data_IF_859716838080
#
_entry.id   IF_859716838080
#
_cell.length_a   1.000
_cell.length_b   1.000
_cell.length_c   1.000
_cell.angle_alpha   90.00
_cell.angle_beta   90.00
_cell.angle_gamma   90.00
#
_symmetry.space_group_name_H-M   'P 1'
#
loop_
_entity.id
_entity.type
_entity.pdbx_description
1 polymer ?
#
# COMPACT_ATOMS: atom_id res chain seq x y z
N UNK A 1 6.01 2.85 26.85
CA UNK A 1 5.33 2.96 26.09
C UNK A 1 6.48 3.36 25.02
N UNK A 2 6.54 3.25 23.44
CA UNK A 2 7.16 3.15 22.86
C UNK A 2 6.18 3.48 21.46
N UNK A 3 6.09 4.39 20.99
CA UNK A 3 5.68 4.69 19.31
C UNK A 3 6.88 4.47 18.47
N UNK A 4 6.51 4.34 17.14
CA UNK A 4 7.47 4.15 16.02
C UNK A 4 6.55 5.32 14.78
N UNK A 5 7.43 6.24 15.02
CA UNK A 5 6.66 6.86 13.78
C UNK A 5 7.24 7.37 12.31
N UNK A 6 6.39 7.24 11.20
CA UNK A 6 6.72 7.58 9.74
C UNK A 6 5.74 8.69 9.14
N UNK A 7 6.98 9.31 8.57
CA UNK A 7 5.67 10.30 7.68
C UNK A 7 6.43 10.58 6.58
N UNK A 8 5.49 10.69 5.64
CA UNK A 8 4.76 10.83 4.14
C UNK A 8 5.86 11.63 3.87
N UNK A 9 6.18 11.68 2.29
CA UNK A 9 6.65 12.93 1.49
C UNK A 9 5.84 14.22 1.83
N UNK A 10 4.91 14.09 1.71
CA UNK A 10 4.03 15.41 1.96
C UNK A 10 3.79 15.89 3.11
N UNK A 11 4.09 14.97 4.25
CA UNK A 11 4.53 15.91 5.39
C UNK A 11 5.86 16.27 6.08
N UNK A 12 6.74 16.09 4.20
CA UNK A 12 8.27 16.71 4.61
C UNK A 12 8.42 17.85 3.22
N UNK A 13 7.45 18.22 2.75
CA UNK A 13 7.15 18.86 1.77
C UNK A 13 7.98 20.41 1.82
N UNK A 14 8.00 20.83 3.07
CA UNK A 14 8.17 22.27 3.31
C UNK A 14 8.71 22.30 4.84
N UNK A 15 9.11 23.21 5.42
CA UNK A 15 9.45 24.26 6.83
C UNK A 15 8.02 24.28 7.07
N UNK A 16 6.75 24.48 6.77
CA UNK A 16 5.46 24.49 7.20
C UNK A 16 5.02 23.14 7.36
N UNK A 17 5.11 22.22 6.64
CA UNK A 17 4.93 20.68 7.05
C UNK A 17 5.57 19.98 8.04
N UNK A 18 7.38 20.46 8.34
CA UNK A 18 7.95 19.93 9.23
C UNK A 18 7.62 20.60 10.50
N UNK A 19 7.30 22.21 10.25
CA UNK A 19 6.47 22.53 11.90
C UNK A 19 5.74 21.35 12.58
N UNK A 20 4.34 21.09 11.71
CA UNK A 20 3.30 20.00 12.31
C UNK A 20 4.03 18.99 12.42
N UNK A 21 5.17 18.09 11.94
CA UNK A 21 5.96 16.99 12.25
C UNK A 21 6.05 17.34 13.27
N UNK A 22 7.42 18.17 14.10
CA UNK A 22 7.59 18.76 15.40
C UNK A 22 6.71 18.39 16.12
N UNK A 23 5.72 19.51 15.84
CA UNK A 23 4.02 19.44 17.33
C UNK A 23 3.44 18.17 17.09
N UNK A 24 3.56 17.37 16.43
CA UNK A 24 2.94 15.98 16.52
C UNK A 24 4.28 15.06 17.14
N UNK A 25 5.25 15.46 17.05
CA UNK A 25 6.51 14.36 17.78
C UNK A 25 6.34 14.79 19.41
N UNK A 26 6.21 16.17 19.74
CA UNK A 26 6.29 16.64 21.13
C UNK A 26 5.33 16.42 21.81
N UNK A 27 4.21 16.13 20.98
CA UNK A 27 2.76 16.14 21.68
C UNK A 27 3.28 14.81 22.58
N UNK A 28 3.57 13.74 22.63
CA UNK A 28 3.57 12.28 22.91
C UNK A 28 4.97 12.17 23.27
N UNK A 29 5.21 11.91 24.81
CA UNK A 29 7.00 11.53 25.05
C UNK A 29 7.74 10.28 24.16
N UNK A 30 6.41 9.39 24.52
CA UNK A 30 6.55 8.05 23.75
C UNK A 30 6.81 7.83 22.28
N UNK A 31 6.71 9.25 22.00
CA UNK A 31 7.23 8.93 20.32
C UNK A 31 8.62 9.52 20.05
N UNK A 32 9.39 8.56 20.09
CA UNK A 32 11.17 8.49 19.77
C UNK A 32 11.92 8.22 19.35
N UNK A 33 10.87 7.31 18.08
CA UNK A 33 11.85 6.81 16.83
C UNK A 33 10.69 7.12 15.39
N UNK A 34 11.25 8.25 14.63
CA UNK A 34 10.53 8.94 13.88
C UNK A 34 11.21 8.53 12.53
N UNK A 35 10.43 8.02 11.48
CA UNK A 35 11.36 7.16 10.04
C UNK A 35 10.55 8.50 9.15
N UNK A 36 11.14 9.13 8.20
CA UNK A 36 10.99 10.11 7.13
C UNK A 36 11.33 9.50 6.10
N UNK A 37 10.37 9.94 4.91
CA UNK A 37 10.68 10.02 3.56
C UNK A 37 11.30 11.47 3.26
N UNK A 38 11.56 11.38 1.57
CA UNK A 38 11.96 12.26 0.90
C UNK A 38 10.72 13.55 1.05
N UNK A 39 11.30 14.83 0.46
CA UNK A 39 10.72 15.87 0.48
C UNK A 39 9.84 15.64 -0.33
N UNK A 40 8.38 15.04 -0.53
CA UNK A 40 7.05 15.60 -1.44
C UNK A 40 6.74 16.59 -2.38
N UNK A 41 5.76 17.01 -2.82
CA UNK A 41 5.41 17.80 -3.39
C UNK A 41 4.28 18.88 -2.35
N UNK A 42 5.10 20.40 -2.95
CA UNK A 42 4.17 21.09 -1.82
C UNK A 42 2.80 21.56 -2.51
N UNK A 43 2.66 21.43 -3.85
CA UNK A 43 1.43 21.47 -4.62
C UNK A 43 1.39 20.62 -5.57
N UNK A 44 -0.01 20.53 -5.95
CA UNK A 44 -0.17 19.87 -7.47
C UNK A 44 0.69 19.67 -8.49
N UNK A 45 1.33 20.84 -9.08
CA UNK A 45 2.49 20.72 -10.09
C UNK A 45 3.76 20.42 -9.71
N UNK A 46 4.17 20.15 -8.69
CA UNK A 46 5.75 20.51 -8.10
C UNK A 46 6.14 19.05 -8.27
N UNK A 47 7.22 18.87 -8.57
CA UNK A 47 8.15 17.95 -8.39
C UNK A 47 8.50 16.88 -6.83
N UNK A 48 8.45 15.94 -6.92
CA UNK A 48 8.99 15.07 -5.74
C UNK A 48 10.14 15.17 -5.96
N UNK A 49 11.12 14.85 -4.71
CA UNK A 49 12.69 14.67 -4.56
C UNK A 49 13.07 13.72 -5.63
N UNK A 50 12.56 12.36 -5.03
CA UNK A 50 13.12 11.08 -5.66
C UNK A 50 12.64 10.92 -6.83
N UNK A 51 11.82 11.69 -7.59
CA UNK A 51 11.72 12.24 -8.94
C UNK A 51 12.65 12.63 -9.99
N UNK A 52 13.02 13.81 -9.14
CA UNK A 52 14.68 14.84 -9.28
C UNK A 52 15.58 14.15 -9.20
N UNK A 53 15.74 13.23 -8.60
CA UNK A 53 17.31 12.06 -8.12
C UNK A 53 17.19 11.16 -9.26
N UNK A 54 16.34 10.69 -9.37
CA UNK A 54 15.82 9.82 -10.35
C UNK A 54 16.18 10.23 -12.08
N UNK A 55 15.71 11.81 -12.11
CA UNK A 55 15.98 12.14 -13.75
C UNK A 55 17.33 12.76 -13.55
N UNK A 56 18.40 12.81 -12.26
CA UNK A 56 19.65 13.52 -11.64
C UNK A 56 20.37 12.04 -12.83
N UNK A 57 20.04 10.94 -12.11
CA UNK A 57 20.63 9.93 -12.30
C UNK A 57 21.30 9.79 -14.27
N UNK A 58 19.46 9.92 -14.54
CA UNK A 58 19.14 9.50 -16.11
C UNK A 58 19.76 10.17 -17.02
N UNK A 59 19.99 11.49 -16.45
CA UNK A 59 20.98 12.64 -17.26
C UNK A 59 22.43 12.15 -17.34
N UNK A 60 22.73 11.70 -15.76
CA UNK A 60 24.23 11.31 -15.69
C UNK A 60 24.51 10.25 -16.69
N UNK A 61 23.67 9.29 -16.94
CA UNK A 61 23.82 7.57 -17.74
C UNK A 61 24.17 8.15 -19.03
N UNK A 62 23.43 8.84 -19.72
CA UNK A 62 23.23 9.72 -20.99
C UNK A 62 24.45 10.74 -21.16
N UNK A 63 25.25 10.96 -20.52
CA UNK A 63 26.00 12.14 -20.53
C UNK A 63 25.63 13.82 -20.61
N UNK A 64 24.93 13.67 -20.10
CA UNK A 64 23.49 15.33 -19.74
C UNK A 64 24.06 15.75 -18.80
N UNK A 65 24.48 17.16 -18.71
CA UNK A 65 24.16 17.92 -17.36
C UNK A 65 22.88 17.68 -16.86
N UNK A 66 23.11 17.38 -15.11
CA UNK A 66 21.96 17.47 -14.70
C UNK A 66 22.07 18.73 -13.45
N UNK A 67 22.86 19.63 -14.03
CA UNK A 67 22.79 20.59 -12.27
C UNK A 67 21.57 21.14 -12.49
N UNK A 68 21.05 21.96 -13.52
CA UNK A 68 19.83 22.59 -13.19
C UNK A 68 18.60 21.72 -12.32
N UNK A 69 18.46 20.13 -12.42
CA UNK A 69 17.93 19.60 -11.68
C UNK A 69 18.50 19.08 -10.63
N UNK A 70 19.67 18.86 -9.98
CA UNK A 70 20.10 18.88 -9.21
C UNK A 70 20.08 20.43 -8.19
N UNK A 71 20.43 21.33 -8.68
CA UNK A 71 20.03 22.49 -7.91
C UNK A 71 18.55 22.62 -7.34
N UNK A 72 17.87 22.24 -8.12
CA UNK A 72 16.07 22.33 -7.67
C UNK A 72 15.94 21.96 -5.89
N UNK A 73 16.79 20.28 -6.75
CA UNK A 73 16.82 19.05 -4.92
C UNK A 73 17.33 20.11 -3.81
N UNK A 74 18.64 20.60 -4.32
CA UNK A 74 19.55 21.41 -3.08
C UNK A 74 18.80 22.52 -2.95
N UNK A 75 18.17 23.42 -3.50
CA UNK A 75 17.14 24.68 -3.24
C UNK A 75 16.24 24.34 -2.45
N UNK A 76 15.84 23.01 -2.46
CA UNK A 76 14.43 22.70 -1.73
C UNK A 76 14.96 22.56 -0.47
N UNK A 77 16.25 21.82 -0.18
CA UNK A 77 16.63 21.34 1.58
C UNK A 77 17.10 22.63 2.08
N UNK A 78 17.71 23.72 1.26
CA UNK A 78 18.43 24.78 1.25
C UNK A 78 16.80 25.92 2.39
N UNK A 79 16.23 26.18 1.24
CA UNK A 79 14.74 26.60 1.84
C UNK A 79 14.38 26.10 2.95
N UNK A 80 14.03 24.87 2.84
CA UNK A 80 13.50 24.44 4.16
C UNK A 80 14.63 24.83 6.05
N UNK A 81 16.00 23.99 5.65
CA UNK A 81 16.50 24.70 6.29
C UNK A 81 16.92 26.21 6.66
N UNK A 82 16.77 27.02 5.97
CA UNK A 82 16.90 28.18 6.31
C UNK A 82 15.46 29.23 6.83
N UNK A 83 14.03 28.87 6.22
CA UNK A 83 13.04 28.71 6.97
C UNK A 83 12.99 28.38 8.43
N UNK A 84 13.33 27.33 8.88
CA UNK A 84 13.59 26.76 10.16
C UNK A 84 14.63 27.42 11.13
N UNK A 85 15.67 27.71 10.53
CA UNK A 85 16.89 28.51 10.86
C UNK A 85 17.36 27.62 11.60
N UNK A 86 17.70 25.97 10.71
CA UNK A 86 18.51 24.98 11.43
C UNK A 86 20.19 25.59 10.84
N UNK A 87 20.76 24.77 11.38
CA UNK A 87 22.44 24.69 11.51
C UNK A 87 23.09 23.45 10.69
N UNK A 88 22.49 22.40 10.36
CA UNK A 88 22.63 21.46 9.49
C UNK A 88 23.19 21.63 8.21
N UNK A 89 25.01 21.59 8.06
CA UNK A 89 25.81 21.66 7.21
C UNK A 89 25.76 21.84 5.56
N UNK A 90 24.07 21.43 4.91
CA UNK A 90 23.59 20.68 3.85
C UNK A 90 24.63 21.29 2.61
N UNK A 91 25.51 22.15 2.41
CA UNK A 91 26.14 23.18 1.60
C UNK A 91 27.34 22.23 1.33
N UNK A 92 27.78 21.25 2.45
CA UNK A 92 29.71 20.32 2.23
C UNK A 92 28.59 19.47 2.01
N UNK A 93 27.68 19.04 2.24
CA UNK A 93 27.35 17.26 1.96
C UNK A 93 26.43 17.19 0.30
N UNK A 94 26.05 18.42 -0.10
CA UNK A 94 25.88 18.28 -1.20
C UNK A 94 26.86 18.84 -2.42
N UNK A 95 27.77 19.29 -1.63
CA UNK A 95 28.78 19.49 -2.42
C UNK A 95 29.98 18.21 -2.89
N UNK A 96 29.85 17.42 -1.45
CA UNK A 96 30.43 15.94 -1.69
C UNK A 96 29.71 15.25 -2.30
N UNK A 97 28.30 15.11 -2.39
CA UNK A 97 27.40 14.70 -3.09
C UNK A 97 27.72 14.58 -4.47
N UNK A 98 27.71 15.98 -5.62
CA UNK A 98 27.82 16.60 -6.61
C UNK A 98 29.74 15.98 -6.89
N UNK A 99 30.89 15.71 -6.24
CA UNK A 99 31.61 15.10 -6.53
C UNK A 99 31.57 13.81 -6.65
N UNK A 100 30.57 12.80 -5.71
CA UNK A 100 30.29 11.27 -5.93
C UNK A 100 29.66 11.40 -7.34
N UNK A 101 29.04 12.07 -7.72
CA UNK A 101 27.63 12.09 -9.30
C UNK A 101 28.88 12.07 -10.32
N UNK A 102 29.76 13.30 -10.40
CA UNK A 102 30.60 13.27 -11.68
C UNK A 102 31.79 11.68 -11.98
N UNK A 103 32.41 11.18 -10.73
CA UNK A 103 32.80 9.95 -10.44
C UNK A 103 32.29 8.92 -10.98
N UNK A 104 30.80 9.02 -11.02
CA UNK A 104 29.80 7.52 -11.09
C UNK A 104 29.20 7.44 -10.28
N UNK A 105 27.86 7.20 -9.58
CA UNK A 105 27.11 6.70 -8.69
C UNK A 105 25.85 5.84 -8.83
N UNK A 106 25.86 5.03 -8.13
CA UNK A 106 24.72 3.88 -8.13
C UNK A 106 23.25 4.78 -7.80
N UNK A 107 22.53 4.57 -9.00
CA UNK A 107 20.69 5.10 -8.90
C UNK A 107 20.40 5.44 -7.52
N UNK A 108 20.62 4.05 -6.69
CA UNK A 108 20.59 3.54 -5.08
C UNK A 108 21.14 4.20 -4.21
N UNK A 109 22.16 4.98 -4.51
CA UNK A 109 23.03 5.71 -3.58
C UNK A 109 22.42 6.93 -4.01
N UNK A 110 22.48 7.30 -5.14
CA UNK A 110 21.75 9.14 -5.06
C UNK A 110 20.38 9.14 -4.82
N UNK A 111 19.26 8.31 -5.27
CA UNK A 111 17.82 8.67 -5.06
C UNK A 111 17.85 8.27 -3.39
N UNK A 112 18.44 7.63 -2.93
CA UNK A 112 18.44 7.49 -1.42
C UNK A 112 19.03 8.80 -0.72
N UNK A 113 19.56 10.11 -0.89
CA UNK A 113 20.06 11.05 -0.49
C UNK A 113 18.43 12.12 -0.07
N UNK A 114 17.52 11.54 -0.90
CA UNK A 114 16.41 12.10 -0.47
C UNK A 114 15.70 12.19 0.68
N UNK A 115 15.80 10.67 1.22
CA UNK A 115 15.97 10.42 2.46
C UNK A 115 16.56 11.09 3.47
N UNK A 116 17.64 10.75 3.41
CA UNK A 116 18.77 11.27 3.82
C UNK A 116 18.91 12.45 4.28
N UNK A 117 19.23 13.66 3.79
CA UNK A 117 18.66 15.09 3.54
C UNK A 117 17.34 15.42 4.77
N UNK A 118 16.09 14.92 4.25
CA UNK A 118 14.86 15.20 4.97
C UNK A 118 15.42 14.43 6.21
N UNK A 119 16.03 13.79 6.30
CA UNK A 119 16.25 13.15 8.20
C UNK A 119 16.96 13.73 8.68
N UNK A 120 18.29 14.09 8.38
CA UNK A 120 19.32 15.55 8.50
C UNK A 120 18.90 16.69 9.18
N UNK A 121 17.93 17.09 8.43
CA UNK A 121 16.78 18.16 8.57
C UNK A 121 16.00 18.08 10.19
N UNK A 122 15.32 16.93 9.76
CA UNK A 122 14.14 16.63 11.13
C UNK A 122 15.15 16.52 11.89
N UNK A 123 16.05 15.90 12.37
CA UNK A 123 16.80 15.79 13.71
C UNK A 123 17.16 16.56 13.86
N UNK A 124 17.97 17.42 13.60
CA UNK A 124 18.36 19.23 13.96
C UNK A 124 17.35 19.82 14.58
N UNK A 125 16.29 19.69 13.72
CA UNK A 125 15.09 20.54 13.90
C UNK A 125 14.42 19.75 15.38
N UNK A 126 14.38 18.83 15.56
CA UNK A 126 13.75 17.93 16.28
C UNK A 126 14.89 17.99 17.91
N UNK A 127 16.09 17.80 17.72
CA UNK A 127 16.65 17.85 18.93
C UNK A 127 17.54 16.31 18.84
N UNK A 128 17.03 15.22 17.81
CA UNK A 128 17.36 13.78 18.06
C UNK A 128 18.01 13.68 17.29
N UNK A 129 18.86 12.41 17.80
CA UNK A 129 19.77 11.87 16.65
C UNK A 129 19.40 11.13 15.34
N UNK A 130 20.65 11.62 14.62
CA UNK A 130 20.44 11.16 13.39
C UNK A 130 21.23 9.65 13.22
N UNK A 131 20.49 8.58 12.71
CA UNK A 131 20.57 7.55 12.95
C UNK A 131 20.82 7.39 11.15
N UNK A 132 21.56 6.88 10.30
CA UNK A 132 22.19 6.45 8.86
C UNK A 132 21.13 4.87 9.01
N UNK A 133 20.03 4.76 7.74
CA UNK A 133 19.62 3.23 7.75
C UNK A 133 20.82 2.32 7.31
N UNK A 134 22.37 2.90 6.79
CA UNK A 134 23.38 2.03 6.37
C UNK A 134 23.83 1.78 7.92
N UNK A 135 23.35 1.80 8.82
CA UNK A 135 23.85 1.59 9.79
C UNK A 135 23.63 0.33 10.96
N UNK A 136 21.93 -0.23 10.19
CA UNK A 136 21.01 -0.89 10.81
C UNK A 136 20.16 -1.82 9.92
N UNK A 137 20.37 -0.87 8.56
CA UNK A 137 18.99 -1.87 7.95
C UNK A 137 20.15 -2.75 6.61
N UNK A 138 20.27 -3.91 6.60
CA UNK A 138 21.00 -4.99 6.02
C UNK A 138 20.02 -5.64 5.11
N UNK A 139 20.30 -5.78 3.94
CA UNK A 139 19.46 -6.25 2.90
C UNK A 139 21.00 -7.57 2.80
N UNK A 140 20.47 -9.03 2.00
CA UNK A 140 20.58 -10.01 1.48
C UNK A 140 21.09 -9.42 0.14
N UNK A 141 22.46 -10.44 -0.63
CA UNK A 141 22.40 -10.11 -1.90
C UNK A 141 21.75 -10.53 -3.10
N UNK A 142 20.44 -10.80 -2.75
CA UNK A 142 18.96 -11.12 -3.72
C UNK A 142 18.10 -10.05 -3.31
N UNK A 143 18.24 -8.85 -2.89
CA UNK A 143 18.09 -8.20 -1.80
C UNK A 143 16.78 -8.29 -1.01
N UNK A 144 16.67 -9.03 -0.54
CA UNK A 144 15.86 -9.34 0.67
C UNK A 144 16.43 -8.72 1.90
N UNK A 145 15.23 -8.09 2.76
CA UNK A 145 15.89 -8.06 4.20
C UNK A 145 16.66 -8.70 5.26
N UNK A 146 17.65 -9.05 5.71
CA UNK A 146 18.19 -9.41 6.81
C UNK A 146 17.21 -9.17 8.19
N UNK A 147 16.76 -9.56 8.13
CA UNK A 147 15.74 -9.21 9.49
C UNK A 147 16.60 -8.99 11.05
N UNK A 148 17.13 -10.48 11.03
CA UNK A 148 17.79 -10.60 12.49
C UNK A 148 19.02 -9.93 12.36
N UNK A 149 19.76 -9.61 11.60
CA UNK A 149 20.98 -8.92 11.99
C UNK A 149 20.64 -7.57 11.39
N UNK A 150 19.08 -7.03 11.01
CA UNK A 150 18.80 -5.70 11.58
C UNK A 150 17.96 -5.55 12.58
N UNK A 151 17.76 -6.17 13.09
CA UNK A 151 16.61 -5.82 14.01
C UNK A 151 17.83 -5.66 15.44
N UNK A 152 19.11 -6.84 15.29
CA UNK A 152 19.72 -6.65 16.39
C UNK A 152 20.59 -5.06 16.31
N UNK A 153 21.17 -4.88 14.95
CA UNK A 153 21.82 -3.58 14.82
C UNK A 153 20.93 -2.44 15.18
N UNK A 154 19.49 -2.61 14.88
CA UNK A 154 18.66 -1.17 15.46
C UNK A 154 18.40 -1.47 16.67
N UNK A 155 18.37 -2.72 17.84
CA UNK A 155 18.37 -2.53 19.03
C UNK A 155 19.73 -1.99 19.69
N UNK A 156 20.60 -2.23 19.46
CA UNK A 156 21.72 -1.38 20.09
C UNK A 156 21.97 -0.28 19.41
N UNK A 157 21.87 0.12 18.77
CA UNK A 157 21.87 1.81 17.62
C UNK A 157 21.22 2.91 18.32
N UNK A 158 19.76 2.60 19.01
CA UNK A 158 18.19 3.51 19.17
C UNK A 158 18.35 2.82 20.73
N UNK A 159 19.00 2.30 21.13
CA UNK A 159 18.47 1.77 22.48
C UNK A 159 18.91 3.05 23.74
N UNK A 160 17.58 3.71 24.18
CA UNK A 160 17.62 4.61 24.92
C UNK A 160 17.33 6.17 24.56
N UNK A 161 17.73 6.02 23.35
CA UNK A 161 18.06 7.40 22.69
C UNK A 161 16.47 7.43 21.75
N UNK A 162 16.30 9.41 20.87
CA UNK A 162 15.06 9.45 20.47
C UNK A 162 16.23 9.46 19.38
N UNK A 163 15.62 9.01 17.95
CA UNK A 163 16.31 9.04 16.79
C UNK A 163 15.55 9.34 15.37
N UNK A 164 15.83 10.11 14.13
CA UNK A 164 15.19 10.38 13.36
C UNK A 164 15.87 9.24 12.00
N UNK A 165 15.36 8.47 11.55
CA UNK A 165 15.88 7.32 10.82
C UNK A 165 15.45 8.08 9.18
N UNK A 166 16.64 7.86 8.19
CA UNK A 166 15.96 8.29 6.48
C UNK A 166 15.28 6.97 6.17
N UNK A 167 14.09 6.75 5.80
CA UNK A 167 13.55 5.64 5.15
C UNK A 167 13.82 5.38 3.76
N UNK A 168 13.65 4.03 3.26
CA UNK A 168 13.81 3.63 2.17
C UNK A 168 14.66 2.83 1.09
N UNK A 169 16.01 2.81 1.75
CA UNK A 169 17.19 2.31 1.93
C UNK A 169 17.90 1.33 2.84
N UNK A 170 19.01 0.93 2.88
CA UNK A 170 20.12 0.17 3.48
C UNK A 170 20.92 -0.13 3.17
N UNK A 171 21.76 -1.13 3.30
CA UNK A 171 23.17 -1.73 3.04
C UNK A 171 23.10 -2.90 2.64
N UNK A 172 23.48 -3.40 1.08
CA UNK A 172 24.18 -4.33 1.07
C UNK A 172 25.61 -4.76 1.31
N UNK A 173 25.64 -6.38 1.75
CA UNK A 173 26.76 -7.51 2.11
C UNK A 173 28.25 -6.55 1.47
N UNK A 174 28.17 -6.27 0.32
CA UNK A 174 29.46 -5.37 -0.55
C UNK A 174 29.52 -4.08 0.05
N UNK A 175 28.76 -3.45 0.76
CA UNK A 175 28.11 -2.14 1.72
C UNK A 175 28.13 -0.62 0.62
N UNK A 176 27.42 -1.29 -0.54
CA UNK A 176 26.46 -0.91 -1.40
C UNK A 176 25.33 0.00 -1.33
N UNK A 177 24.73 0.59 -1.46
CA UNK A 177 23.44 1.04 -0.62
C UNK A 177 22.27 0.38 -1.60
N UNK A 178 21.05 0.04 -1.47
CA UNK A 178 19.87 -1.17 -1.74
C UNK A 178 19.01 -0.18 -1.34
N UNK A 179 17.89 0.22 -2.20
CA UNK A 179 16.72 1.07 -2.01
C UNK A 179 15.23 -0.27 -2.04
N UNK A 180 14.32 0.07 -1.43
CA UNK A 180 13.29 -1.01 -1.74
C UNK A 180 12.40 -0.16 -2.58
N UNK A 181 11.95 -1.38 -3.46
CA UNK A 181 11.10 -0.79 -4.98
C UNK A 181 10.08 0.01 -5.09
N UNK A 182 9.15 -0.03 -3.84
CA UNK A 182 7.82 0.72 -4.07
C UNK A 182 8.14 1.09 -2.04
N UNK A 183 6.70 2.07 -1.78
CA UNK A 183 6.81 1.67 -0.41
C UNK A 183 7.97 1.73 0.65
N UNK A 184 9.01 1.81 0.25
CA UNK A 184 10.02 2.01 1.39
C UNK A 184 10.13 2.42 2.25
N UNK A 185 9.80 3.70 2.76
CA UNK A 185 9.53 4.38 4.28
C UNK A 185 8.66 3.58 4.85
N UNK A 186 7.70 3.36 4.26
CA UNK A 186 7.05 2.72 5.31
C UNK A 186 7.09 1.21 5.39
N UNK A 187 8.13 0.81 4.87
CA UNK A 187 8.52 -0.22 5.53
C UNK A 187 9.49 -0.49 6.11
N UNK A 188 10.61 0.49 6.35
CA UNK A 188 11.36 1.23 6.60
C UNK A 188 10.60 1.21 8.65
N UNK A 189 9.73 2.03 8.56
CA UNK A 189 8.97 2.40 9.58
C UNK A 189 8.19 0.88 10.70
N UNK A 190 8.20 -0.46 9.34
CA UNK A 190 7.45 -1.43 9.80
C UNK A 190 8.57 -2.28 10.55
N UNK A 191 9.17 -2.23 9.84
CA UNK A 191 10.45 -2.83 10.41
C UNK A 191 11.71 -2.43 11.81
N UNK A 192 11.75 -0.94 11.83
CA UNK A 192 12.12 -0.17 12.98
C UNK A 192 11.22 -0.54 14.04
N UNK A 193 10.03 -0.30 14.07
CA UNK A 193 8.71 -0.56 15.01
C UNK A 193 8.70 -2.12 15.10
N UNK A 194 8.72 -3.28 14.61
CA UNK A 194 9.22 -4.70 14.75
C UNK A 194 10.72 -4.93 15.46
N UNK A 195 11.42 -4.37 15.21
CA UNK A 195 13.05 -4.22 15.67
C UNK A 195 12.86 -4.22 17.21
N UNK A 196 12.20 -2.73 17.36
CA UNK A 196 11.77 -2.26 18.99
C UNK A 196 11.16 -2.34 19.64
N UNK A 197 9.73 -3.91 18.92
CA UNK A 197 9.48 -4.37 19.74
C UNK A 197 8.09 -3.06 20.59
N UNK A 198 7.91 -2.46 19.43
CA UNK A 198 7.29 -0.95 19.92
C UNK A 198 5.33 -1.21 19.72
N UNK A 199 5.02 -0.66 20.65
CA UNK A 199 3.82 -0.10 21.46
C UNK A 199 2.91 -0.09 20.23
N UNK A 200 2.89 0.31 19.37
CA UNK A 200 2.82 1.15 18.19
C UNK A 200 3.09 1.67 17.17
N UNK A 201 2.70 1.55 15.93
CA UNK A 201 3.86 2.11 14.80
C UNK A 201 2.42 2.64 14.23
N UNK A 202 2.75 4.31 14.08
CA UNK A 202 1.76 5.29 13.24
C UNK A 202 2.74 5.81 12.03
N UNK A 203 1.96 5.36 11.06
CA UNK A 203 2.07 5.90 9.75
C UNK A 203 1.61 7.34 9.42
N UNK A 204 2.09 8.21 9.55
CA UNK A 204 1.21 9.68 9.27
C UNK A 204 1.35 9.66 7.96
N UNK A 205 0.59 10.40 6.87
CA UNK A 205 0.36 10.92 5.61
C UNK A 205 -0.54 12.14 5.34
N UNK A 206 -1.08 12.34 4.42
CA UNK A 206 -2.03 13.63 4.45
C UNK A 206 -3.63 12.84 4.13
N UNK A 207 -3.78 12.14 4.89
CA UNK A 207 -5.44 11.58 4.19
C UNK A 207 -5.66 10.87 5.71
N UNK A 208 -6.56 11.16 6.74
CA UNK A 208 -7.74 10.51 7.95
C UNK A 208 -7.53 9.05 8.13
N UNK A 209 -6.44 8.24 7.79
CA UNK A 209 -6.89 7.00 7.92
C UNK A 209 -7.87 6.72 6.56
N UNK A 210 -8.34 5.47 6.57
CA UNK A 210 -9.19 4.46 5.32
C UNK A 210 -10.84 5.03 5.23
N UNK A 211 -11.57 5.18 4.02
CA UNK A 211 -12.94 5.42 4.20
C UNK A 211 -13.60 4.15 4.15
N UNK A 212 -15.06 3.91 4.17
CA UNK A 212 -15.84 3.05 3.97
C UNK A 212 -16.14 2.87 2.30
N UNK A 213 -15.76 4.02 1.95
CA UNK A 213 -15.56 3.96 0.12
C UNK A 213 -15.04 4.73 -0.75
N UNK A 214 -14.91 4.73 -2.32
CA UNK A 214 -13.97 5.70 -2.26
C UNK A 214 -14.97 7.34 -2.70
N UNK A 215 -14.59 8.20 -1.91
CA UNK A 215 -14.74 9.42 -2.01
C UNK A 215 -15.33 10.26 -3.31
N UNK A 216 -14.49 9.42 -4.63
CA UNK A 216 -15.00 9.63 -5.86
C UNK A 216 -16.30 9.25 -6.70
N UNK A 217 -16.76 8.52 -5.68
CA UNK A 217 -17.68 7.70 -5.97
C UNK A 217 -19.09 8.00 -4.87
N UNK A 218 -19.23 8.13 -3.56
CA UNK A 218 -19.69 8.42 -2.76
C UNK A 218 -19.18 9.79 -1.76
N UNK A 219 -19.91 10.93 -2.33
CA UNK A 219 -19.58 12.28 -1.51
C UNK A 219 -19.38 12.11 0.13
N UNK A 220 -18.51 12.58 0.75
CA UNK A 220 -17.80 12.54 2.00
C UNK A 220 -18.28 11.09 2.83
N UNK A 221 -17.45 10.16 2.57
CA UNK A 221 -18.03 8.45 3.18
C UNK A 221 -17.34 8.43 4.71
N UNK A 222 -17.82 7.94 5.11
CA UNK A 222 -17.55 7.83 6.90
C UNK A 222 -16.24 7.21 6.62
N UNK A 223 -15.10 7.61 7.75
CA UNK A 223 -14.01 7.17 8.33
C UNK A 223 -14.16 5.20 9.22
N UNK A 224 -13.20 4.96 8.72
CA UNK A 224 -12.79 3.56 9.06
C UNK A 224 -11.77 4.15 10.57
N UNK A 225 -12.77 3.80 11.77
CA UNK A 225 -11.97 3.78 12.89
C UNK A 225 -10.86 2.49 12.92
N UNK A 226 -11.68 1.14 12.74
CA UNK A 226 -10.72 0.25 13.24
C UNK A 226 -11.00 -1.11 12.10
N UNK A 227 -9.84 -1.69 11.58
CA UNK A 227 -10.36 -2.21 10.76
C UNK A 227 -8.90 -3.75 11.15
N UNK A 228 -9.44 -4.75 10.96
CA UNK A 228 -8.56 -5.90 11.02
C UNK A 228 -7.38 -5.65 9.84
N UNK A 229 -6.34 -6.21 9.91
CA UNK A 229 -5.22 -6.63 8.64
C UNK A 229 -6.28 -7.72 7.76
N UNK A 230 -6.99 -8.61 7.71
CA UNK A 230 -7.40 -9.60 7.10
C UNK A 230 -8.33 -8.50 6.28
N UNK A 231 -9.60 -7.80 6.48
CA UNK A 231 -10.45 -6.99 6.46
C UNK A 231 -9.44 -6.17 5.13
N UNK A 232 -8.44 -5.09 5.72
CA UNK A 232 -7.94 -4.41 5.30
C UNK A 232 -7.03 -5.28 3.52
N UNK A 233 -6.62 -6.21 4.02
CA UNK A 233 -6.29 -7.67 2.79
C UNK A 233 -7.31 -7.60 1.56
N UNK A 234 -8.64 -7.62 2.35
CA UNK A 234 -9.60 -7.94 1.22
C UNK A 234 -10.19 -6.47 0.25
N UNK A 235 -9.86 -5.52 0.94
CA UNK A 235 -10.25 -3.88 0.51
C UNK A 235 -9.06 -3.52 -0.37
N UNK A 236 -8.09 -4.23 -0.08
CA UNK A 236 -6.81 -3.59 -0.79
C UNK A 236 -6.69 -4.54 -2.54
N UNK A 237 -7.12 -6.04 -2.42
CA UNK A 237 -7.28 -6.41 -3.08
C UNK A 237 -8.05 -6.50 -4.50
N UNK A 238 -9.45 -5.94 -3.67
CA UNK A 238 -10.48 -5.28 -4.40
C UNK A 238 -10.04 -3.86 -5.16
N UNK A 239 -9.32 -3.36 -5.03
CA UNK A 239 -8.49 -1.55 -5.50
C UNK A 239 -8.91 -0.58 -4.28
N UNK A 240 -9.64 -1.22 -3.25
CA UNK A 240 -8.77 0.33 -1.88
C UNK A 240 -7.40 0.03 -2.00
N UNK A 241 -6.43 1.38 -2.58
CA UNK A 241 -5.23 1.53 -2.14
C UNK A 241 -4.96 2.37 -1.07
N UNK A 242 -4.34 1.46 -0.34
CA UNK A 242 -4.36 1.71 1.15
C UNK A 242 -3.03 1.73 1.78
N UNK A 243 -2.07 0.24 1.53
CA UNK A 243 -0.93 0.27 1.89
C UNK A 243 0.01 -0.77 1.39
N UNK A 244 1.13 -0.70 0.75
CA UNK A 244 1.45 -1.79 0.48
C UNK A 244 2.06 -3.17 1.63
N UNK A 245 1.92 -4.10 0.71
CA UNK A 245 1.52 -5.54 1.57
C UNK A 245 3.08 -5.77 2.39
N UNK A 246 4.27 -5.28 1.94
CA UNK A 246 5.92 -5.50 3.22
C UNK A 246 5.69 -4.07 3.79
N UNK A 247 4.72 -2.86 3.80
CA UNK A 247 4.51 -2.53 5.05
C UNK A 247 4.32 -3.05 6.58
N UNK A 248 2.79 -4.24 6.03
CA UNK A 248 2.30 -4.63 7.23
C UNK A 248 2.62 -5.99 7.84
N UNK A 249 3.42 -6.58 6.83
CA UNK A 249 4.03 -8.42 7.52
C UNK A 249 4.85 -7.47 8.60
N UNK A 250 5.71 -6.66 8.99
CA UNK A 250 6.74 -6.65 10.01
C UNK A 250 5.75 -6.49 10.91
N UNK A 251 4.61 -5.58 11.46
CA UNK A 251 4.51 -5.20 12.30
C UNK A 251 2.92 -6.27 12.16
N UNK A 252 2.74 -6.98 11.61
CA UNK A 252 1.60 -8.20 11.83
C UNK A 252 2.27 -9.40 12.65
N UNK A 253 3.21 -9.50 11.96
CA UNK A 253 4.30 -10.71 13.03
C UNK A 253 4.44 -10.61 14.34
N UNK A 254 4.48 -9.32 14.53
CA UNK A 254 4.75 -8.58 15.88
C UNK A 254 3.58 -8.39 16.47
N UNK A 255 2.10 -8.46 16.10
CA UNK A 255 1.24 -8.12 16.98
C UNK A 255 1.33 -6.99 16.84
N UNK A 256 1.96 -5.78 16.80
CA UNK A 256 2.14 -4.00 16.67
C UNK A 256 0.79 -3.69 15.98
N UNK A 257 0.26 -3.00 17.06
CA UNK A 257 -0.65 -1.91 15.99
C UNK A 257 -0.17 -1.07 15.28
N UNK A 258 -0.93 -0.49 14.03
CA UNK A 258 -0.75 0.25 12.90
C UNK A 258 -1.51 0.90 13.09
N UNK A 259 -1.25 2.14 13.00
CA UNK A 259 -2.47 3.74 12.85
C UNK A 259 -2.40 4.54 12.06
N UNK A 260 -2.94 4.25 11.05
CA UNK A 260 -2.93 5.66 10.04
C UNK A 260 -3.68 6.95 10.32
N UNK A 261 -2.37 7.72 10.10
CA UNK A 261 -3.22 9.22 10.85
C UNK A 261 -2.91 10.41 9.49
N UNK A 262 -3.13 11.66 10.02
CA UNK A 262 -2.86 12.48 9.02
C UNK A 262 -2.25 13.47 9.42
N UNK A 263 -1.13 14.29 9.14
CA UNK A 263 -0.53 15.12 9.47
C UNK A 263 -1.49 16.68 9.62
N UNK A 264 -1.86 16.63 8.52
CA UNK A 264 -2.52 17.75 8.39
C UNK A 264 -3.61 18.13 9.61
N UNK A 265 -4.12 17.02 10.19
CA UNK A 265 -5.46 16.49 10.92
C UNK A 265 -5.20 16.15 12.21
N UNK A 266 -4.10 16.32 13.30
CA UNK A 266 -3.32 15.53 13.96
C UNK A 266 -4.52 15.47 15.15
N UNK A 267 -5.44 16.28 15.53
CA UNK A 267 -6.41 15.11 16.01
C UNK A 267 -7.54 14.14 15.95
N UNK A 268 -7.51 14.23 14.74
CA UNK A 268 -8.32 12.82 14.36
C UNK A 268 -7.47 11.28 14.52
N UNK A 269 -8.42 10.82 14.91
CA UNK A 269 -7.49 9.20 15.67
C UNK A 269 -7.28 8.64 14.33
N UNK A 270 -7.67 8.58 12.93
CA UNK A 270 -7.40 7.65 12.35
C UNK A 270 -7.71 6.60 11.90
N UNK A 271 -7.10 5.71 11.35
CA UNK A 271 -7.57 3.98 11.35
C UNK A 271 -6.99 3.52 12.26
N UNK A 272 -6.82 2.33 12.68
CA UNK A 272 -6.58 1.84 13.99
C UNK A 272 -6.15 0.41 13.53
N UNK A 273 -5.22 -0.62 13.08
CA UNK A 273 -5.25 -1.67 11.99
C UNK A 273 -4.93 -2.72 13.19
N UNK A 274 -5.74 -4.07 13.65
CA UNK A 274 -5.03 -4.69 14.64
C UNK A 274 -5.24 -6.62 13.44
N UNK A 275 -4.59 -7.49 14.29
CA UNK A 275 -4.85 -9.18 14.07
C UNK A 275 -6.20 -8.99 14.46
N UNK A 276 -6.78 -8.62 15.73
CA UNK A 276 -8.18 -8.78 15.95
C UNK A 276 -8.54 -7.40 16.94
N UNK A 277 -10.00 -8.02 17.35
CA UNK A 277 -10.75 -6.30 18.30
C UNK A 277 -11.34 -7.31 19.11
N UNK A 278 -11.06 -6.82 20.56
CA UNK A 278 -12.07 -7.67 21.94
C UNK A 278 -13.67 -6.89 21.53
N UNK A 279 -13.89 -7.65 20.74
CA UNK A 279 -15.74 -7.01 20.25
C UNK A 279 -16.19 -7.98 21.07
N UNK A 280 -17.09 -7.18 22.77
CA UNK A 280 -17.92 -7.77 23.30
C UNK A 280 -19.08 -9.04 22.05
N UNK A 281 -20.04 -9.64 22.75
CA UNK A 281 -21.28 -10.19 21.62
C UNK A 281 -21.79 -9.13 21.63
N UNK A 282 -22.34 -8.29 22.51
CA UNK A 282 -23.42 -7.37 21.65
C UNK A 282 -22.38 -6.48 20.94
N UNK A 283 -21.52 -5.90 20.85
CA UNK A 283 -21.10 -5.20 19.78
C UNK A 283 -20.46 -5.88 18.27
N UNK A 284 -20.45 -6.84 18.54
CA UNK A 284 -19.96 -8.07 17.22
C UNK A 284 -21.98 -8.46 16.55
N UNK A 285 -22.88 -8.44 17.30
CA UNK A 285 -24.65 -8.05 16.47
C UNK A 285 -24.94 -6.51 16.42
N UNK A 286 -23.80 -5.75 17.16
CA UNK A 286 -24.42 -4.13 16.91
C UNK A 286 -23.69 -3.45 16.03
N UNK A 287 -24.26 -2.04 15.22
CA UNK A 287 -23.84 -1.52 14.50
C UNK A 287 -23.45 -1.63 12.95
N UNK A 288 -22.89 -1.38 12.32
CA UNK A 288 -22.93 -1.64 10.76
C UNK A 288 -22.30 -2.54 10.46
N UNK A 289 -22.61 -4.04 9.65
CA UNK A 289 -21.69 -5.36 9.31
C UNK A 289 -20.93 -5.06 8.28
N UNK A 290 -20.82 -3.86 7.39
CA UNK A 290 -20.04 -3.42 5.88
C UNK A 290 -18.92 -2.65 7.38
N UNK A 291 -17.69 -3.05 7.16
CA UNK A 291 -16.54 -2.18 7.52
C UNK A 291 -16.14 -1.03 6.11
N UNK A 292 -16.22 -1.46 4.72
CA UNK A 292 -16.00 -0.97 3.70
C UNK A 292 -16.60 -1.66 2.70
N UNK A 293 -16.38 -0.71 1.78
CA UNK A 293 -17.42 -1.36 0.14
C UNK A 293 -15.74 -0.82 -0.82
N UNK A 294 -15.16 -1.79 -1.67
CA UNK A 294 -14.03 -1.79 -2.17
C UNK A 294 -14.72 -2.05 -3.86
N UNK A 295 -14.06 -1.83 -5.07
CA UNK A 295 -14.51 -2.60 -6.03
C UNK A 295 -13.34 -1.80 -7.41
N UNK A 296 -13.29 -2.75 -7.99
CA UNK A 296 -12.72 -2.30 -9.46
C UNK A 296 -13.28 -2.92 -10.96
N UNK A 297 -12.99 -2.13 -11.94
CA UNK A 297 -13.53 -2.46 -12.95
C UNK A 297 -12.32 -2.84 -14.36
N UNK A 298 -13.10 -3.44 -15.67
CA UNK A 298 -12.08 -3.69 -16.10
C UNK A 298 -11.64 -5.57 -16.23
N UNK A 299 -12.70 -5.64 -16.16
CA UNK A 299 -12.30 -7.46 -15.75
C UNK A 299 -13.11 -8.31 -17.21
N UNK A 300 -12.65 -9.62 -17.26
CA UNK A 300 -13.22 -9.90 -18.60
C UNK A 300 -13.37 -11.20 -18.13
N UNK A 301 -14.66 -12.15 -18.29
CA UNK A 301 -14.73 -13.60 -18.06
C UNK A 301 -14.67 -14.40 -19.32
N UNK A 302 -14.05 -15.44 -19.25
CA UNK A 302 -13.86 -16.68 -19.95
C UNK A 302 -14.74 -17.70 -19.04
N UNK A 303 -16.11 -17.97 -20.25
CA UNK A 303 -16.68 -18.58 -19.71
C UNK A 303 -16.45 -20.27 -20.85
N UNK A 304 -16.16 -21.51 -20.24
CA UNK A 304 -15.89 -22.60 -20.94
C UNK A 304 -17.00 -23.74 -20.71
N UNK A 305 -17.35 -24.10 -21.34
CA UNK A 305 -18.46 -25.28 -20.98
C UNK A 305 -18.32 -26.48 -21.84
N UNK A 306 -18.03 -28.03 -21.27
CA UNK A 306 -17.40 -29.39 -21.39
C UNK A 306 -18.88 -30.15 -20.77
N UNK A 307 -19.73 -30.56 -21.03
CA UNK A 307 -20.42 -31.70 -21.28
C UNK A 307 -19.37 -32.93 -20.39
N UNK A 308 -19.39 -33.29 -18.97
CA UNK A 308 -19.05 -34.56 -18.34
C UNK A 308 -17.69 -34.24 -17.94
N UNK A 309 -17.88 -32.41 -17.80
CA UNK A 309 -16.48 -32.13 -17.34
C UNK A 309 -16.40 -32.23 -15.66
N UNK A 310 -17.28 -32.50 -14.84
CA UNK A 310 -17.43 -32.80 -13.66
C UNK A 310 -16.69 -34.04 -13.36
N UNK A 311 -16.53 -35.43 -14.01
CA UNK A 311 -16.17 -36.52 -14.42
C UNK A 311 -14.88 -36.87 -14.32
N UNK A 312 -14.27 -36.09 -15.33
CA UNK A 312 -12.92 -35.57 -16.08
C UNK A 312 -12.04 -35.10 -14.93
N UNK A 313 -10.79 -35.54 -14.37
CA UNK A 313 -10.16 -35.63 -13.83
C UNK A 313 -9.22 -34.56 -13.95
N UNK A 314 -8.85 -33.60 -13.23
CA UNK A 314 -7.79 -32.66 -13.73
C UNK A 314 -8.66 -31.78 -15.23
N UNK A 315 -10.03 -31.77 -15.35
CA UNK A 315 -10.46 -30.76 -16.62
C UNK A 315 -9.97 -28.86 -16.23
N UNK A 316 -10.26 -28.62 -14.59
CA UNK A 316 -10.09 -27.37 -14.41
C UNK A 316 -8.20 -27.12 -14.25
N UNK A 317 -7.40 -28.15 -13.86
CA UNK A 317 -6.16 -28.21 -13.57
C UNK A 317 -5.49 -27.61 -15.23
N UNK A 318 -5.74 -28.02 -16.41
CA UNK A 318 -5.86 -28.05 -17.66
C UNK A 318 -5.89 -26.90 -18.37
N UNK A 319 -6.98 -26.47 -17.78
CA UNK A 319 -7.45 -25.34 -18.26
C UNK A 319 -6.77 -23.78 -17.32
N UNK A 320 -6.41 -23.91 -16.22
CA UNK A 320 -5.47 -22.81 -15.55
C UNK A 320 -3.78 -22.91 -16.37
N UNK A 321 -3.30 -23.88 -16.57
CA UNK A 321 -2.17 -24.61 -16.99
C UNK A 321 -1.88 -23.79 -18.42
N UNK A 322 -3.22 -24.02 -19.14
CA UNK A 322 -2.95 -22.84 -20.64
C UNK A 322 -3.01 -21.55 -19.86
N UNK A 323 -3.82 -21.15 -19.29
CA UNK A 323 -3.46 -19.58 -18.86
C UNK A 323 -2.19 -19.06 -18.40
N UNK A 324 -1.63 -20.05 -17.08
CA UNK A 324 -0.28 -20.07 -16.89
C UNK A 324 0.67 -19.78 -17.87
N UNK A 325 1.01 -20.71 -18.64
CA UNK A 325 1.49 -20.59 -20.14
C UNK A 325 1.61 -19.20 -21.18
N UNK A 326 0.50 -18.75 -20.61
CA UNK A 326 0.20 -17.44 -21.25
C UNK A 326 0.87 -15.88 -20.13
N UNK A 327 0.54 -16.46 -19.23
CA UNK A 327 0.81 -15.08 -18.09
C UNK A 327 -0.17 -14.49 -17.85
N UNK A 328 -1.49 -15.29 -17.90
CA UNK A 328 -2.90 -14.95 -17.23
C UNK A 328 -3.03 -15.13 -15.90
N UNK A 329 -3.19 -14.10 -14.84
CA UNK A 329 -4.05 -14.52 -13.93
C UNK A 329 -5.17 -14.43 -13.41
N UNK A 330 -5.82 -15.51 -12.69
CA UNK A 330 -6.93 -15.64 -12.89
C UNK A 330 -7.10 -15.33 -11.39
N UNK A 331 -8.37 -14.20 -11.55
CA UNK A 331 -8.52 -13.48 -9.93
C UNK A 331 -10.36 -14.37 -9.52
N UNK A 332 -10.95 -14.73 -9.59
CA UNK A 332 -11.86 -15.28 -9.34
C UNK A 332 -12.27 -16.42 -10.45
N UNK A 333 -12.85 -17.39 -9.82
CA UNK A 333 -13.31 -19.11 -10.39
C UNK A 333 -15.27 -19.04 -9.75
N UNK A 334 -15.57 -19.54 -11.26
CA UNK A 334 -16.85 -20.04 -10.57
C UNK A 334 -17.23 -21.35 -11.65
N UNK A 335 -17.91 -22.61 -10.63
CA UNK A 335 -17.66 -23.97 -11.38
C UNK A 335 -18.66 -24.06 -11.15
N UNK A 336 -19.72 -24.26 -12.43
CA UNK A 336 -21.15 -25.32 -12.25
C UNK A 336 -20.59 -27.16 -12.83
N UNK A 337 -21.49 -28.07 -13.05
CA UNK A 337 -21.39 -29.36 -13.27
C UNK A 337 -20.94 -29.24 -14.77
N UNK A 338 -20.61 -28.24 -15.41
CA UNK A 338 -20.22 -28.78 -16.98
C UNK A 338 -20.14 -27.49 -17.96
N UNK A 339 -19.28 -26.67 -16.40
CA UNK A 339 -18.98 -25.35 -16.84
C UNK A 339 -17.79 -24.65 -16.06
N UNK A 340 -17.07 -24.34 -16.94
CA UNK A 340 -15.91 -22.81 -15.35
C UNK A 340 -16.21 -21.80 -16.27
N UNK A 341 -16.09 -20.44 -15.29
CA UNK A 341 -15.91 -19.61 -15.99
C UNK A 341 -14.62 -18.65 -14.52
N UNK A 342 -13.97 -17.50 -15.31
CA UNK A 342 -12.64 -17.83 -14.70
C UNK A 342 -12.37 -15.97 -15.19
N UNK A 343 -12.61 -15.23 -14.43
CA UNK A 343 -12.38 -13.76 -14.20
C UNK A 343 -10.58 -13.87 -14.09
N UNK A 344 -10.38 -12.54 -15.35
CA UNK A 344 -9.49 -12.34 -15.07
C UNK A 344 -9.06 -11.10 -15.65
N UNK A 345 -7.94 -10.21 -15.16
CA UNK A 345 -7.97 -8.79 -15.73
C UNK A 345 -7.89 -8.28 -16.87
N UNK A 346 -9.23 -7.61 -17.68
CA UNK A 346 -8.38 -7.49 -19.52
C UNK A 346 -8.03 -6.98 -20.05
N UNK A 347 -6.72 -5.64 -19.08
CA UNK A 347 -5.71 -5.01 -19.81
C UNK A 347 -4.54 -6.03 -19.86
N UNK A 348 -4.75 -7.24 -19.08
CA UNK A 348 -3.59 -8.30 -18.46
C UNK A 348 -3.72 -9.42 -19.69
N UNK A 349 -4.55 -9.23 -19.57
CA UNK A 349 -4.91 -11.07 -20.22
C UNK A 349 -5.14 -10.20 -22.00
N UNK A 350 -5.45 -9.53 -22.64
CA UNK A 350 -5.94 -9.27 -23.90
C UNK A 350 -4.48 -9.47 -25.02
N UNK A 351 -3.21 -8.75 -24.52
CA UNK A 351 -2.23 -9.62 -25.11
C UNK A 351 -2.13 -10.92 -25.27
N UNK A 352 -2.65 -11.76 -24.72
CA UNK A 352 -1.97 -13.35 -25.21
C UNK A 352 -3.71 -14.17 -24.97
N UNK A 353 -5.01 -13.50 -25.13
CA UNK A 353 -6.12 -13.73 -24.88
C UNK A 353 -6.58 -15.05 -26.01
N UNK A 354 -5.94 -14.68 -27.23
CA UNK A 354 -6.83 -15.07 -28.49
C UNK A 354 -6.17 -16.51 -28.73
N UNK A 355 -4.57 -16.64 -28.22
CA UNK A 355 -3.21 -17.42 -28.11
C UNK A 355 -3.90 -18.82 -27.18
N UNK A 356 -4.18 -18.10 -26.50
CA UNK A 356 -4.66 -19.18 -24.73
C UNK A 356 -5.98 -19.41 -25.00
N UNK A 357 -7.19 -18.91 -25.56
CA UNK A 357 -8.14 -19.53 -26.04
C UNK A 357 -8.30 -19.96 -27.31
N UNK A 358 -7.39 -20.09 -28.43
CA UNK A 358 -6.97 -21.13 -29.20
C UNK A 358 -6.58 -22.49 -28.77
N UNK A 359 -5.68 -22.48 -27.47
CA UNK A 359 -5.34 -23.67 -27.15
C UNK A 359 -6.23 -24.64 -26.14
N UNK A 360 -7.35 -23.73 -25.19
CA UNK A 360 -8.40 -24.16 -24.94
C UNK A 360 -8.86 -24.95 -25.91
N UNK A 361 -9.54 -24.09 -26.99
CA UNK A 361 -9.79 -25.05 -28.06
C UNK A 361 -9.78 -26.77 -28.41
N UNK A 362 -8.24 -26.46 -28.77
CA UNK A 362 -7.26 -27.59 -29.04
C UNK A 362 -7.24 -28.74 -28.31
N UNK A 363 -6.90 -27.92 -27.04
CA UNK A 363 -6.26 -28.82 -25.78
C UNK A 363 -7.51 -29.70 -25.08
N UNK A 364 -8.59 -28.81 -24.47
CA UNK A 364 -9.98 -28.90 -24.11
C UNK A 364 -10.77 -29.65 -24.84
N UNK A 365 -10.77 -29.06 -26.09
CA UNK A 365 -12.12 -29.50 -26.73
C UNK A 365 -13.40 -29.13 -26.20
N UNK A 366 -13.75 -27.78 -25.58
CA UNK A 366 -14.91 -27.56 -24.84
C UNK A 366 -16.31 -27.95 -26.19
N UNK A 367 -17.27 -27.42 -25.77
CA UNK A 367 -18.26 -27.64 -26.52
C UNK A 367 -18.57 -26.48 -26.73
N UNK A 368 -18.50 -25.27 -25.27
CA UNK A 368 -18.39 -23.43 -26.27
C UNK A 368 -17.44 -22.94 -25.30
N UNK A 369 -17.14 -22.31 -25.57
CA UNK A 369 -15.72 -21.38 -25.03
C UNK A 369 -16.53 -19.70 -25.39
N UNK A 370 -16.53 -18.86 -24.63
CA UNK A 370 -16.76 -17.63 -24.72
C UNK A 370 -16.11 -16.60 -24.06
N UNK A 371 -15.79 -15.39 -24.29
CA UNK A 371 -15.37 -14.53 -23.23
C UNK A 371 -16.29 -13.07 -23.10
N UNK A 372 -16.61 -12.77 -22.20
CA UNK A 372 -17.36 -11.20 -22.08
C UNK A 372 -16.98 -10.40 -21.04
N UNK A 373 -16.28 -9.58 -21.93
CA UNK A 373 -16.19 -8.00 -21.03
C UNK A 373 -16.78 -7.42 -20.74
N UNK A 374 -16.37 -6.41 -19.76
CA UNK A 374 -17.06 -5.08 -19.20
C UNK A 374 -17.93 -5.55 -17.89
N UNK A 375 -16.95 -6.43 -17.26
CA UNK A 375 -17.40 -6.90 -15.54
C UNK A 375 -16.39 -5.87 -15.04
N UNK A 376 -17.16 -5.71 -13.78
CA UNK A 376 -16.77 -4.95 -12.64
C UNK A 376 -16.70 -5.82 -11.52
N UNK A 377 -16.18 -5.28 -10.39
CA UNK A 377 -16.66 -6.38 -9.51
C UNK A 377 -16.34 -5.51 -7.68
N UNK A 378 -17.21 -5.31 -6.93
CA UNK A 378 -17.74 -5.26 -5.84
C UNK A 378 -17.40 -5.58 -5.00
N UNK A 379 -16.94 -5.40 -3.70
CA UNK A 379 -17.08 -6.15 -2.34
C UNK A 379 -17.36 -5.38 -1.12
N UNK A 380 -18.36 -6.22 -0.47
CA UNK A 380 -18.79 -5.25 0.69
C UNK A 380 -17.77 -6.21 1.86
N UNK A 381 -16.80 -5.80 2.72
CA UNK A 381 -15.93 -6.42 3.52
C UNK A 381 -16.51 -6.01 5.03
N UNK A 382 -16.30 -7.02 5.75
CA UNK A 382 -16.58 -6.68 7.04
C UNK A 382 -16.65 -8.13 8.12
N UNK A 383 -16.25 -8.00 9.07
CA UNK A 383 -16.34 -9.07 10.28
C UNK A 383 -17.53 -9.38 10.72
N UNK A 384 -18.07 -8.78 11.20
CA UNK A 384 -19.32 -8.57 11.74
C UNK A 384 -20.57 -9.44 10.48
N UNK A 385 -20.28 -9.76 9.34
CA UNK A 385 -21.00 -10.25 8.69
C UNK A 385 -21.16 -11.62 9.15
N UNK A 386 -20.15 -12.47 9.75
CA UNK A 386 -20.19 -13.66 9.76
C UNK A 386 -21.32 -13.81 11.29
N UNK A 387 -21.45 -13.07 11.74
CA UNK A 387 -22.43 -12.89 13.05
C UNK A 387 -23.71 -12.73 12.91
N UNK A 388 -23.97 -12.45 11.55
CA UNK A 388 -25.44 -11.75 11.37
C UNK A 388 -25.99 -12.59 10.32
N UNK A 389 -26.41 -13.01 10.20
CA UNK A 389 -27.62 -14.49 9.79
C UNK A 389 -28.28 -13.34 8.63
N UNK A 390 -28.47 -13.73 7.56
CA UNK A 390 -29.30 -13.00 6.19
C UNK A 390 -28.49 -11.68 6.04
N UNK A 391 -27.42 -11.58 6.10
CA UNK A 391 -26.28 -10.46 5.13
C UNK A 391 -26.39 -10.24 3.84
N UNK A 392 -26.03 -11.99 3.55
CA UNK A 392 -25.99 -11.53 1.89
C UNK A 392 -27.65 -11.57 1.34
N UNK A 393 -28.55 -12.25 1.94
CA UNK A 393 -29.65 -11.73 1.72
C UNK A 393 -30.06 -10.27 1.11
N UNK A 394 -29.63 -9.36 2.40
CA UNK A 394 -29.83 -7.91 1.94
C UNK A 394 -29.22 -7.05 1.27
N UNK A 395 -27.67 -8.02 1.04
CA UNK A 395 -26.86 -7.22 0.11
C UNK A 395 -27.26 -7.36 -1.23
N UNK A 396 -27.90 -8.30 -1.39
CA UNK A 396 -28.33 -8.96 -2.73
C UNK A 396 -29.36 -7.99 -3.37
N UNK A 397 -30.54 -8.48 -2.27
CA UNK A 397 -32.00 -7.65 -2.64
C UNK A 397 -31.70 -5.89 -2.45
N UNK A 398 -31.18 -5.41 -1.93
CA UNK A 398 -31.01 -3.84 -2.00
C UNK A 398 -30.15 -4.40 -3.43
N UNK A 399 -29.40 -4.77 -4.36
CA UNK A 399 -28.63 -4.75 -5.80
C UNK A 399 -29.76 -4.73 -6.47
N UNK A 400 -30.76 -5.88 -6.71
CA UNK A 400 -31.97 -6.04 -6.59
C UNK A 400 -33.20 -5.61 -6.89
N UNK A 401 -33.22 -4.75 -5.71
CA UNK A 401 -34.27 -3.84 -5.67
C UNK A 401 -33.92 -2.50 -6.79
N UNK A 402 -32.64 -2.07 -6.66
CA UNK A 402 -32.28 -0.89 -7.26
C UNK A 402 -31.73 -1.23 -9.16
N UNK A 403 -32.14 -2.49 -9.65
CA UNK A 403 -32.12 -3.05 -10.63
C UNK A 403 -30.78 -3.16 -11.13
N UNK A 404 -29.76 -3.27 -10.43
CA UNK A 404 -28.64 -3.99 -10.52
C UNK A 404 -28.63 -5.89 -10.50
N UNK A 405 -28.24 -6.00 -11.99
CA UNK A 405 -27.66 -7.44 -12.20
C UNK A 405 -26.85 -8.32 -11.49
N UNK A 406 -27.03 -8.98 -10.95
CA UNK A 406 -25.74 -9.78 -9.95
C UNK A 406 -24.77 -10.58 -11.29
N UNK A 407 -23.97 -10.87 -11.89
CA UNK A 407 -23.30 -11.72 -12.83
C UNK A 407 -22.57 -12.44 -12.10
N UNK A 408 -21.97 -12.22 -10.98
CA UNK A 408 -21.15 -13.43 -10.09
C UNK A 408 -21.11 -12.90 -8.95
N UNK A 409 -21.24 -14.03 -8.14
CA UNK A 409 -20.95 -14.04 -6.29
C UNK A 409 -20.09 -15.12 -5.96
N UNK A 410 -19.41 -14.32 -5.30
CA UNK A 410 -18.26 -15.17 -4.40
C UNK A 410 -18.66 -14.55 -3.15
N UNK A 411 -18.08 -16.08 -2.40
CA UNK A 411 -17.44 -15.56 -0.43
C UNK A 411 -16.75 -16.41 -0.01
N UNK A 412 -15.94 -16.00 0.43
CA UNK A 412 -14.81 -17.02 1.26
C UNK A 412 -15.52 -17.86 2.90
N UNK A 413 -14.97 -18.59 3.25
CA UNK A 413 -15.79 -19.25 4.06
C UNK A 413 -15.39 -18.84 5.61
N UNK A 414 -14.50 -17.77 5.71
CA UNK A 414 -14.12 -16.73 6.82
C UNK A 414 -15.33 -15.71 6.69
N UNK A 415 -16.34 -15.61 5.68
CA UNK A 415 -17.16 -14.57 5.59
C UNK A 415 -17.02 -13.11 6.10
N UNK A 416 -15.71 -13.04 5.19
CA UNK A 416 -15.14 -11.73 5.41
C UNK A 416 -15.72 -10.79 4.67
N UNK A 417 -15.84 -10.90 3.98
CA UNK A 417 -16.67 -10.43 2.29
C UNK A 417 -17.54 -11.31 1.87
N UNK A 418 -18.28 -10.08 0.93
CA UNK A 418 -19.42 -10.27 -0.28
C UNK A 418 -18.97 -9.96 -1.22
N UNK A 419 -18.41 -10.36 -2.67
CA UNK A 419 -18.10 -9.88 -3.86
C UNK A 419 -19.06 -10.44 -4.78
N UNK A 420 -19.65 -9.25 -5.31
CA UNK A 420 -20.30 -9.57 -6.80
C UNK A 420 -19.52 -9.27 -7.82
N UNK A 421 -20.00 -9.91 -9.06
CA UNK A 421 -19.73 -9.35 -10.39
C UNK A 421 -20.94 -8.76 -11.11
N UNK A 422 -20.68 -7.23 -11.63
CA UNK A 422 -22.14 -6.44 -12.07
C UNK A 422 -21.26 -6.29 -13.45
N UNK A 423 -22.10 -5.33 -14.51
CA UNK A 423 -21.79 -4.96 -15.24
C UNK A 423 -21.16 -3.59 -14.71
N UNK A 424 -20.04 -3.14 -16.11
CA UNK A 424 -19.35 -2.23 -15.52
C UNK A 424 -19.94 -0.62 -15.91
N UNK A 425 -21.28 -0.57 -16.22
CA UNK A 425 -22.00 0.96 -16.49
C UNK A 425 -22.85 0.52 -14.91
N UNK A 426 -23.28 -0.24 -14.47
CA UNK A 426 -23.84 -0.28 -12.63
C UNK A 426 -22.60 -0.21 -11.61
N UNK A 427 -21.45 -0.05 -11.92
CA UNK A 427 -20.42 -0.25 -10.70
C UNK A 427 -20.73 1.01 -9.96
N UNK A 428 -20.39 1.90 -9.78
CA UNK A 428 -21.09 3.18 -9.23
C UNK A 428 -21.75 3.16 -8.76
N UNK A 429 -23.29 2.55 -9.11
CA UNK A 429 -24.40 2.55 -8.84
C UNK A 429 -24.37 1.31 -7.44
N UNK A 430 -23.81 0.72 -7.84
CA UNK A 430 -23.48 -0.62 -7.13
C UNK A 430 -23.07 -0.11 -5.76
N UNK A 431 -22.14 0.56 -5.24
CA UNK A 431 -20.98 1.26 -4.68
C UNK A 431 -21.93 1.86 -3.72
N UNK A 432 -22.63 2.94 -4.57
CA UNK A 432 -23.70 3.78 -3.65
C UNK A 432 -24.83 3.36 -3.11
N UNK A 433 -25.37 2.40 -4.10
CA UNK A 433 -26.51 1.55 -2.81
C UNK A 433 -25.80 0.69 -1.98
N UNK A 434 -24.86 0.23 -2.10
CA UNK A 434 -24.45 -0.68 -0.90
C UNK A 434 -24.39 0.41 0.39
N UNK A 435 -22.89 1.20 0.06
CA UNK A 435 -23.00 2.74 1.03
C UNK A 435 -24.49 2.91 1.77
N UNK A 436 -25.43 3.45 1.06
CA UNK A 436 -26.35 4.21 1.56
C UNK A 436 -27.28 3.20 2.07
N UNK A 437 -27.52 1.87 2.22
CA UNK A 437 -28.39 0.88 2.31
C UNK A 437 -27.88 0.43 3.70
N UNK A 438 -26.64 0.32 4.16
CA UNK A 438 -25.53 -0.54 5.12
C UNK A 438 -24.40 0.67 5.87
N UNK A 439 -24.14 1.85 5.24
CA UNK A 439 -23.84 2.80 6.18
C UNK A 439 -24.51 4.04 6.61
N UNK A 440 -25.09 4.25 5.81
CA UNK A 440 -25.69 5.65 6.09
C UNK A 440 -27.00 5.05 7.07
#
# INVERSE_FOLDING_TARGET
>A
MLKVLKFGGSSMADAQQLSKVRSIVESDPSRRVVVVSAAGKRFKNDHKITDLLYLCHAHLQYGVSCDAVFDMVRSRYLEIRDELGLSTPLEQEFDALRQKMDKGISADELVSRGEYFAARLMADYLGFDFLDSTMWLHFRMDGTVDQEVSYQALQRAASGRRVVIPGFYGVLPDGSIHTFSRGGSDITGALAAAALDADVYENWTDVSGFLMADPKIVPDPRPIERITYAELRELSYIGAQVLHEGTVSPVREKNIPLNIRNTNQPEHPGTMIRETFDDTEAEKLSGSMITGIAGKKGFSVITLTKNGMSSELGAIRRILEILERYHINVEYITSGIDSVSLVVETAKATPYLYQALGDMEKEIKPDGLHVTDGMAVVAAVGRKMAFQPGSSGKIFGKLGENGINIRMITQGPEELNIIVGVDSTDFEKAIRVLYNSFVK
#
